data_IF_762933564239
#
_entry.id   IF_762933564239
#
_cell.length_a   1.000
_cell.length_b   1.000
_cell.length_c   1.000
_cell.angle_alpha   90.00
_cell.angle_beta   90.00
_cell.angle_gamma   90.00
#
_symmetry.space_group_name_H-M   'P 1'
#
loop_
_entity.id
_entity.type
_entity.pdbx_description
1 polymer ?
#
# COMPACT_ATOMS: atom_id res chain seq x y z
N UNK A 1 17.82 -0.64 -27.68
CA UNK A 1 17.23 0.60 -27.44
C UNK A 1 18.36 1.78 -26.77
N UNK A 2 18.59 2.91 -27.13
CA UNK A 2 19.26 4.16 -26.35
C UNK A 2 18.72 5.09 -25.78
N UNK A 3 18.79 5.06 -24.49
CA UNK A 3 17.83 5.88 -23.60
C UNK A 3 18.51 7.26 -23.75
N UNK A 4 17.29 7.62 -24.79
CA UNK A 4 17.77 9.36 -24.92
C UNK A 4 18.23 10.35 -22.86
N UNK A 5 19.29 11.04 -23.04
CA UNK A 5 18.93 11.59 -21.88
C UNK A 5 18.05 11.97 -21.22
N UNK A 6 17.73 11.81 -19.65
CA UNK A 6 17.01 12.21 -19.56
C UNK A 6 16.72 13.68 -18.63
N UNK A 7 17.70 14.37 -18.96
CA UNK A 7 18.59 15.94 -18.98
C UNK A 7 16.45 16.87 -19.35
N UNK A 8 16.16 17.66 -18.40
CA UNK A 8 15.12 18.27 -18.89
C UNK A 8 13.91 17.12 -18.13
N UNK A 9 13.81 16.08 -17.92
CA UNK A 9 12.41 15.02 -17.55
C UNK A 9 12.25 15.67 -16.33
N UNK A 10 13.54 15.54 -15.60
CA UNK A 10 12.85 15.78 -14.12
C UNK A 10 12.43 17.19 -13.84
N UNK A 11 13.34 18.38 -14.22
CA UNK A 11 12.91 19.99 -14.61
C UNK A 11 11.31 20.01 -15.12
N UNK A 12 10.94 19.27 -15.96
CA UNK A 12 9.52 19.54 -16.50
C UNK A 12 8.75 18.69 -15.30
N UNK A 13 9.02 17.23 -14.87
CA UNK A 13 8.01 16.39 -13.69
C UNK A 13 7.88 17.51 -12.60
N UNK A 14 8.53 18.30 -12.04
CA UNK A 14 9.03 19.44 -11.52
C UNK A 14 8.17 20.56 -10.89
N UNK A 15 8.52 20.71 -12.55
CA UNK A 15 7.67 22.08 -12.89
C UNK A 15 5.89 21.83 -12.64
N UNK A 16 5.67 20.16 -13.41
CA UNK A 16 4.57 19.99 -13.54
C UNK A 16 3.65 19.36 -12.06
N UNK A 17 4.84 19.38 -10.97
CA UNK A 17 4.28 18.71 -10.02
C UNK A 17 4.18 20.27 -8.70
N UNK A 18 4.62 21.51 -8.99
CA UNK A 18 4.44 22.14 -8.53
C UNK A 18 3.42 22.91 -9.35
N UNK A 19 2.78 23.21 -10.35
CA UNK A 19 1.88 23.62 -10.98
C UNK A 19 0.60 23.05 -10.61
N UNK A 20 0.68 22.07 -10.24
CA UNK A 20 -0.57 21.22 -9.58
C UNK A 20 -0.64 21.45 -8.22
N UNK A 21 0.48 22.02 -8.03
CA UNK A 21 0.11 22.05 -5.84
C UNK A 21 -0.32 23.47 -5.43
N UNK A 22 -0.27 24.49 -6.73
CA UNK A 22 -0.41 25.84 -6.53
C UNK A 22 -1.78 25.79 -7.57
N UNK A 23 -2.27 24.85 -8.59
CA UNK A 23 -3.29 25.75 -9.33
C UNK A 23 -4.70 24.80 -9.16
N UNK A 24 -4.82 24.22 -8.03
CA UNK A 24 -6.08 23.34 -7.75
C UNK A 24 -6.44 23.19 -6.01
N UNK A 25 -7.84 23.85 -5.67
CA UNK A 25 -8.43 23.70 -4.26
C UNK A 25 -8.07 22.51 -3.67
N UNK A 26 -6.85 22.47 -2.88
CA UNK A 26 -6.45 21.43 -2.43
C UNK A 26 -7.37 19.90 -2.12
N UNK A 27 -6.66 19.00 -3.52
CA UNK A 27 -7.04 17.95 -3.74
C UNK A 27 -6.18 16.77 -3.07
N UNK A 28 -5.43 17.48 -2.45
CA UNK A 28 -4.86 16.65 -1.45
C UNK A 28 -5.64 15.78 -0.28
N UNK A 29 -5.74 14.49 -0.84
CA UNK A 29 -6.43 13.49 -0.27
C UNK A 29 -5.22 13.36 1.38
N UNK A 30 -5.91 13.68 2.32
CA UNK A 30 -4.89 13.50 3.52
C UNK A 30 -5.26 11.87 4.49
N UNK A 31 -4.51 11.41 4.78
CA UNK A 31 -4.50 10.61 5.55
C UNK A 31 -5.03 10.11 6.44
N UNK A 32 -4.94 11.61 7.62
CA UNK A 32 -5.48 11.68 8.93
C UNK A 32 -7.03 11.35 8.56
N UNK A 33 -7.64 11.20 7.57
CA UNK A 33 -9.39 10.68 7.55
C UNK A 33 -8.63 8.92 7.41
N UNK A 34 -8.35 8.38 6.87
CA UNK A 34 -8.09 7.33 7.35
C UNK A 34 -7.36 6.72 8.31
N UNK A 35 -6.69 7.67 8.97
CA UNK A 35 -6.21 7.37 10.82
C UNK A 35 -6.93 7.12 11.69
N UNK A 36 -8.17 8.39 11.30
CA UNK A 36 -8.97 8.75 12.66
C UNK A 36 -9.92 7.31 12.27
N UNK A 37 -10.72 6.98 11.10
CA UNK A 37 -11.44 6.12 10.93
C UNK A 37 -11.01 4.51 11.10
N UNK A 38 -9.76 4.65 11.46
CA UNK A 38 -8.84 3.45 11.51
C UNK A 38 -9.11 3.13 13.06
N UNK A 39 -8.25 4.10 13.73
CA UNK A 39 -8.66 3.94 14.88
C UNK A 39 -10.14 4.10 15.51
N UNK A 40 -10.99 4.77 14.91
CA UNK A 40 -12.83 4.53 15.44
C UNK A 40 -12.72 2.94 14.97
N UNK A 41 -12.49 2.53 14.03
CA UNK A 41 -13.18 1.16 13.68
C UNK A 41 -11.95 0.13 14.47
N UNK A 42 -11.01 0.47 15.03
CA UNK A 42 -10.05 -0.62 16.28
C UNK A 42 -10.70 -0.43 17.40
N UNK A 43 -11.04 0.84 17.77
CA UNK A 43 -11.52 0.71 19.22
C UNK A 43 -12.74 0.62 19.42
N UNK A 44 -14.48 0.39 18.69
CA UNK A 44 -15.33 -0.25 18.11
C UNK A 44 -15.33 -2.27 18.00
N UNK A 45 -14.58 -2.62 17.88
CA UNK A 45 -14.11 -3.55 17.84
C UNK A 45 -14.07 -4.23 19.22
N UNK A 46 -12.70 -3.66 19.71
CA UNK A 46 -12.84 -4.13 21.13
C UNK A 46 -13.67 -3.87 22.29
N UNK A 47 -14.60 -2.92 21.77
CA UNK A 47 -16.39 -2.56 22.72
C UNK A 47 -17.46 -2.86 22.36
N UNK A 48 -17.05 -3.98 21.38
CA UNK A 48 -18.82 -4.62 20.82
C UNK A 48 -19.46 -3.70 20.32
N UNK A 49 -18.83 -2.18 20.21
CA UNK A 49 -19.95 -1.28 19.80
C UNK A 49 -19.73 -1.20 18.47
N UNK A 50 -20.01 -2.36 17.61
CA UNK A 50 -20.13 -2.30 15.70
C UNK A 50 -20.67 -1.38 15.08
N UNK A 51 -20.16 -0.57 14.53
CA UNK A 51 -21.06 -0.11 13.00
C UNK A 51 -21.29 -0.99 11.84
N UNK A 52 -22.81 -0.46 11.46
CA UNK A 52 -23.54 -1.36 10.71
C UNK A 52 -22.37 -2.24 9.85
N UNK A 53 -22.90 -3.41 10.42
CA UNK A 53 -22.63 -4.68 9.70
C UNK A 53 -22.16 -4.43 7.79
N UNK A 54 -23.12 -3.70 7.03
CA UNK A 54 -22.90 -3.25 6.30
C UNK A 54 -21.54 -2.73 5.69
N UNK A 55 -20.99 -1.41 6.34
CA UNK A 55 -19.92 -0.47 5.97
C UNK A 55 -18.54 -1.57 6.51
N UNK A 56 -18.64 -2.39 7.70
CA UNK A 56 -17.61 -3.59 7.57
C UNK A 56 -18.09 -4.18 6.55
N UNK A 57 -18.50 -4.99 6.12
CA UNK A 57 -18.38 -6.04 4.54
C UNK A 57 -18.15 -5.42 3.62
N UNK A 58 -18.51 -3.52 3.55
CA UNK A 58 -18.20 -3.43 1.97
C UNK A 58 -16.69 -3.04 2.45
N UNK A 59 -15.66 -3.00 2.87
CA UNK A 59 -14.65 -2.54 3.58
C UNK A 59 -13.73 -3.96 2.99
N UNK A 60 -14.13 -5.28 3.14
CA UNK A 60 -13.79 -6.22 3.46
C UNK A 60 -14.00 -6.73 2.00
N UNK A 61 -14.80 -6.49 0.94
CA UNK A 61 -15.52 -6.60 -0.22
C UNK A 61 -14.33 -5.92 -1.47
N UNK A 62 -13.64 -4.63 -0.15
CA UNK A 62 -12.73 -3.80 -1.49
C UNK A 62 -11.24 -4.31 -1.10
N UNK A 63 -10.95 -4.79 -0.26
CA UNK A 63 -9.55 -5.74 0.40
C UNK A 63 -9.45 -6.60 -0.50
N UNK A 64 -10.97 -7.73 -0.67
CA UNK A 64 -10.69 -8.64 -1.93
C UNK A 64 -10.54 -8.20 -2.77
N UNK A 65 -11.29 -7.55 -3.33
CA UNK A 65 -11.15 -6.36 -5.02
C UNK A 65 -9.55 -6.28 -4.95
N UNK A 66 -8.52 -5.59 -4.21
CA UNK A 66 -7.31 -5.31 -3.86
C UNK A 66 -6.82 -6.32 -3.87
N UNK A 67 -6.87 -7.62 -3.26
CA UNK A 67 -6.09 -8.73 -3.37
C UNK A 67 -6.17 -9.13 -4.22
N UNK A 68 -7.07 -9.28 -5.09
CA UNK A 68 -7.25 -10.28 -6.27
C UNK A 68 -6.97 -9.51 -7.44
N UNK A 69 -6.84 -8.39 -7.47
CA UNK A 69 -6.27 -7.45 -8.81
C UNK A 69 -4.80 -7.07 -8.92
N UNK A 70 -4.12 -7.50 -7.40
CA UNK A 70 -2.71 -7.87 -7.45
C UNK A 70 -2.37 -9.47 -7.84
N UNK A 71 -3.08 -10.23 -8.00
CA UNK A 71 -2.86 -11.71 -7.63
C UNK A 71 -2.71 -11.95 -9.36
N UNK A 72 -4.37 -11.27 -10.14
CA UNK A 72 -4.25 -11.05 -11.81
C UNK A 72 -3.07 -10.05 -11.99
N UNK A 73 -2.49 -9.39 -11.64
CA UNK A 73 -1.24 -8.83 -12.58
C UNK A 73 -0.18 -9.52 -12.51
N UNK A 74 0.09 -10.52 -11.75
CA UNK A 74 1.58 -11.45 -11.57
C UNK A 74 1.75 -12.41 -12.81
N UNK A 75 1.95 -11.72 -14.57
CA UNK A 75 1.94 -12.37 -15.08
C UNK A 75 3.31 -13.24 -15.18
N UNK A 76 4.08 -14.00 -14.58
CA UNK A 76 5.42 -14.52 -14.31
C UNK A 76 5.60 -15.68 -13.11
N UNK A 77 6.47 -16.49 -13.82
CA UNK A 77 6.85 -17.70 -12.84
C UNK A 77 7.63 -17.18 -11.35
N UNK A 78 6.74 -17.77 -10.10
CA UNK A 78 7.01 -17.66 -9.04
C UNK A 78 6.32 -16.36 -8.01
N UNK A 79 6.14 -16.95 -6.78
CA UNK A 79 5.13 -15.72 -5.42
C UNK A 79 3.70 -16.16 -5.34
N UNK A 80 3.18 -17.50 -5.61
CA UNK A 80 1.86 -17.75 -5.42
C UNK A 80 2.03 -18.08 -3.89
N UNK A 81 2.92 -18.03 -2.46
CA UNK A 81 2.41 -17.70 -1.54
C UNK A 81 2.42 -16.08 -1.02
N UNK A 82 2.43 -15.08 -1.41
CA UNK A 82 2.24 -14.36 -1.19
C UNK A 82 1.35 -13.36 -1.35
N UNK A 83 0.43 -13.62 -1.83
CA UNK A 83 -0.45 -13.27 -1.87
C UNK A 83 -2.33 -13.02 -0.82
N UNK A 84 -1.75 -14.31 0.27
CA UNK A 84 -2.33 -14.79 1.38
C UNK A 84 -2.59 -13.73 1.96
N UNK A 85 -2.80 -12.65 2.42
CA UNK A 85 -3.16 -11.88 3.24
C UNK A 85 -4.04 -12.82 4.35
N UNK A 86 -3.05 -13.25 5.80
CA UNK A 86 -3.82 -13.35 6.55
C UNK A 86 -4.28 -12.43 7.75
N UNK A 87 -3.69 -11.80 7.45
CA UNK A 87 -4.24 -10.23 8.65
C UNK A 87 -4.87 -9.80 8.57
N UNK A 88 -5.93 -9.70 9.76
CA UNK A 88 -7.23 -9.15 9.20
C UNK A 88 -7.53 -7.68 9.40
N UNK A 89 -6.49 -6.68 9.86
CA UNK A 89 -6.36 -5.81 10.38
C UNK A 89 -5.77 -5.44 9.36
N UNK A 90 -4.80 -5.89 8.00
CA UNK A 90 -4.11 -5.12 6.87
C UNK A 90 -5.79 -4.79 6.01
N UNK A 91 -6.04 -6.19 5.95
CA UNK A 91 -7.47 -6.67 5.03
C UNK A 91 -8.14 -5.00 5.53
N UNK A 92 -8.15 -5.22 6.65
CA UNK A 92 -9.50 -3.92 6.32
C UNK A 92 -9.09 -2.53 6.58
N UNK A 93 -7.30 -2.32 6.97
CA UNK A 93 -6.93 -1.31 6.69
C UNK A 93 -6.55 -0.96 5.02
N UNK A 94 -6.61 -2.39 4.26
CA UNK A 94 -6.95 -1.94 2.19
C UNK A 94 -7.98 -1.93 2.11
N UNK A 95 -9.41 -2.18 2.40
CA UNK A 95 -10.34 -1.65 2.44
C UNK A 95 -10.93 -0.39 2.52
N UNK A 96 -10.67 0.17 3.64
CA UNK A 96 -10.45 1.20 4.37
C UNK A 96 -9.88 2.56 3.33
N UNK A 97 -9.00 2.11 2.86
CA UNK A 97 -7.84 3.16 2.09
C UNK A 97 -8.89 3.26 0.64
N UNK A 98 -9.30 2.20 0.03
CA UNK A 98 -10.21 2.19 -0.90
C UNK A 98 -11.50 3.03 -0.63
N UNK A 99 -12.33 2.66 0.17
CA UNK A 99 -13.68 3.56 0.48
C UNK A 99 -13.16 5.29 0.57
N UNK A 100 -12.61 5.12 1.83
CA UNK A 100 -12.02 6.51 1.85
C UNK A 100 -11.72 7.49 0.75
N UNK A 101 -10.49 6.66 -0.05
CA UNK A 101 -9.92 7.38 -2.00
C UNK A 101 -11.31 7.36 -2.35
N UNK A 102 -11.86 6.37 -2.45
CA UNK A 102 -13.02 6.14 -3.30
C UNK A 102 -14.49 7.65 -3.02
N UNK A 103 -14.27 7.90 -1.86
CA UNK A 103 -15.06 9.11 -1.03
C UNK A 103 -14.92 9.98 -1.75
N UNK A 104 -13.70 10.75 -1.34
CA UNK A 104 -12.86 11.56 -1.72
C UNK A 104 -13.08 11.96 -3.08
N UNK A 105 -12.41 11.04 -3.88
CA UNK A 105 -12.78 11.31 -5.30
C UNK A 105 -14.14 11.42 -5.78
N UNK A 106 -15.31 11.03 -5.65
CA UNK A 106 -16.84 10.75 -5.78
C UNK A 106 -17.26 12.51 -5.40
N UNK A 107 -16.67 13.44 -3.85
CA UNK A 107 -16.39 14.32 -3.82
C UNK A 107 -16.35 15.70 -4.90
N UNK A 108 -14.91 15.31 -5.15
CA UNK A 108 -14.05 16.40 -5.92
C UNK A 108 -14.57 16.18 -7.72
N UNK A 109 -14.96 14.89 -8.00
CA UNK A 109 -15.24 14.29 -9.34
C UNK A 109 -16.72 13.95 -10.27
N UNK A 110 -17.46 15.02 -9.62
CA UNK A 110 -19.01 15.07 -9.61
C UNK A 110 -19.24 14.21 -11.26
N UNK A 111 -18.60 14.43 -11.95
CA UNK A 111 -18.90 14.50 -13.78
C UNK A 111 -18.79 13.02 -14.37
N UNK A 112 -17.28 12.34 -13.50
CA UNK A 112 -16.86 10.78 -13.86
C UNK A 112 -17.60 9.97 -13.41
N UNK A 113 -17.99 8.73 -14.06
CA UNK A 113 -18.55 7.82 -13.64
C UNK A 113 -18.45 7.50 -12.66
N UNK A 114 -19.26 6.90 -11.31
CA UNK A 114 -18.84 6.19 -10.00
C UNK A 114 -18.14 4.60 -10.43
N UNK A 115 -18.24 4.08 -11.30
CA UNK A 115 -18.04 2.42 -11.39
C UNK A 115 -16.31 3.08 -11.73
N UNK A 116 -15.81 4.12 -12.86
CA UNK A 116 -14.62 4.20 -12.96
C UNK A 116 -13.87 5.08 -11.67
N UNK A 117 -14.61 5.69 -10.92
CA UNK A 117 -14.10 6.16 -9.29
C UNK A 117 -13.50 4.99 -9.12
N UNK A 118 -14.70 4.19 -8.35
CA UNK A 118 -14.13 2.97 -8.05
C UNK A 118 -13.11 1.86 -8.47
N UNK A 119 -13.03 1.53 -9.94
CA UNK A 119 -11.66 1.64 -10.42
C UNK A 119 -10.75 2.15 -10.27
N UNK A 120 -10.57 3.64 -9.95
CA UNK A 120 -9.62 4.27 -9.91
C UNK A 120 -8.94 4.46 -8.61
N UNK A 121 -9.62 4.10 -7.95
CA UNK A 121 -9.92 3.57 -6.03
C UNK A 121 -9.15 2.55 -5.82
N UNK A 122 -9.11 1.25 -6.49
CA UNK A 122 -8.76 0.04 -6.18
C UNK A 122 -7.34 0.11 -6.85
N UNK A 123 -7.26 0.46 -8.41
CA UNK A 123 -6.14 0.77 -9.19
C UNK A 123 -4.76 1.36 -8.11
N UNK A 124 -5.04 2.34 -8.15
CA UNK A 124 -4.18 3.53 -7.04
C UNK A 124 -4.06 2.38 -5.98
N UNK A 125 -4.70 1.78 -5.05
CA UNK A 125 -4.25 1.02 -3.62
C UNK A 125 -3.60 -0.39 -4.08
N UNK A 126 -3.65 -1.06 -5.51
CA UNK A 126 -3.01 -2.18 -6.07
C UNK A 126 -1.94 -2.04 -6.35
N UNK A 127 -1.62 -0.57 -7.10
CA UNK A 127 -0.47 -0.34 -7.49
C UNK A 127 0.41 0.01 -6.73
N UNK A 128 -0.02 0.94 -5.31
CA UNK A 128 1.08 1.34 -4.02
C UNK A 128 1.51 0.19 -3.63
N UNK A 129 0.35 -0.77 -3.45
CA UNK A 129 0.68 -2.24 -2.58
C UNK A 129 2.21 -2.97 -3.51
N UNK A 130 1.80 -3.25 -4.77
CA UNK A 130 3.04 -3.79 -5.69
C UNK A 130 3.93 -2.74 -6.03
N UNK A 131 3.96 -1.90 -6.33
CA UNK A 131 5.34 -0.80 -5.83
C UNK A 131 5.97 -0.64 -4.53
N UNK A 132 5.68 -1.12 -3.58
CA UNK A 132 6.22 -1.85 -2.16
C UNK A 132 6.85 -2.97 -2.12
N UNK A 133 6.19 -3.98 -3.00
CA UNK A 133 6.49 -5.80 -3.32
C UNK A 133 8.25 -5.37 -3.94
N UNK A 134 7.42 -4.34 -4.98
CA UNK A 134 8.98 -4.22 -6.13
C UNK A 134 9.96 -3.86 -5.69
N UNK A 135 9.89 -2.55 -4.26
CA UNK A 135 11.46 -2.46 -3.88
C UNK A 135 12.16 -3.33 -3.21
N UNK A 136 11.04 -4.28 -2.10
CA UNK A 136 11.98 -5.67 -1.55
C UNK A 136 12.29 -5.99 -2.26
N UNK A 137 12.13 -6.50 -3.55
CA UNK A 137 11.98 -7.43 -4.51
C UNK A 137 13.26 -7.55 -4.77
N UNK A 138 13.63 -6.13 -5.65
CA UNK A 138 14.65 -5.36 -5.96
C UNK A 138 15.91 -5.24 -4.94
N UNK A 139 15.53 -4.74 -3.74
CA UNK A 139 16.34 -4.74 -2.30
C UNK A 139 17.04 -6.07 -2.42
N UNK A 140 16.36 -7.11 -2.10
CA UNK A 140 16.90 -8.53 -2.31
C UNK A 140 17.65 -9.05 -2.88
N UNK A 141 17.02 -9.09 -4.70
CA UNK A 141 17.75 -9.43 -5.96
C UNK A 141 19.44 -8.44 -5.59
N UNK A 142 19.93 -7.63 -5.44
CA UNK A 142 20.53 -6.80 -5.70
C UNK A 142 21.58 -7.09 -4.46
N UNK A 143 21.34 -7.58 -3.31
CA UNK A 143 22.12 -8.56 -1.96
C UNK A 143 22.15 -9.78 -2.09
N UNK A 144 21.85 -10.32 -3.36
CA UNK A 144 21.98 -11.46 -3.92
C UNK A 144 21.22 -12.98 -2.68
N UNK A 145 19.87 -12.24 -1.80
CA UNK A 145 19.56 -12.34 -0.85
C UNK A 145 18.26 -13.52 -1.93
N UNK A 146 18.38 -14.81 -2.05
CA UNK A 146 17.55 -15.31 -2.87
C UNK A 146 16.27 -15.98 -1.79
N UNK A 147 16.39 -16.03 -0.43
CA UNK A 147 15.70 -16.93 0.93
C UNK A 147 15.50 -15.18 1.34
N UNK A 148 13.86 -15.75 1.45
CA UNK A 148 12.91 -14.39 2.50
C UNK A 148 13.05 -14.99 4.01
N UNK A 149 14.12 -15.67 4.29
CA UNK A 149 14.26 -16.09 5.78
C UNK A 149 15.74 -15.51 6.05
N UNK A 150 15.69 -14.08 7.02
CA UNK A 150 16.71 -13.38 7.86
C UNK A 150 17.00 -14.53 8.54
N UNK A 151 18.50 -14.84 8.80
CA UNK A 151 19.34 -15.21 9.80
C UNK A 151 19.10 -14.38 10.82
N UNK A 152 17.88 -14.21 11.50
CA UNK A 152 18.38 -12.77 12.70
C UNK A 152 19.04 -13.24 13.92
N UNK A 153 19.28 -14.74 13.59
CA UNK A 153 19.70 -15.55 15.17
C UNK A 153 21.62 -15.62 14.82
N UNK A 154 22.42 -15.05 13.90
CA UNK A 154 23.57 -14.60 14.07
C UNK A 154 23.84 -13.74 13.48
N UNK A 155 25.10 -13.01 13.74
CA UNK A 155 25.59 -11.62 13.00
C UNK A 155 25.44 -11.51 11.80
N UNK A 156 24.23 -11.09 11.21
CA UNK A 156 24.24 -10.84 9.93
C UNK A 156 24.84 -10.07 9.00
N UNK A 157 24.66 -10.83 7.73
CA UNK A 157 25.59 -10.45 6.76
C UNK A 157 24.91 -8.59 6.61
N UNK A 158 26.29 -7.74 6.19
CA UNK A 158 26.38 -6.36 5.57
C UNK A 158 24.75 -5.94 4.90
N UNK A 159 24.17 -7.12 3.69
CA UNK A 159 23.25 -7.26 3.12
C UNK A 159 22.26 -7.20 3.98
N UNK A 160 22.02 -8.64 4.54
CA UNK A 160 21.24 -8.34 5.66
C UNK A 160 20.67 -7.94 6.50
N UNK A 161 21.67 -7.09 6.75
CA UNK A 161 21.48 -5.48 7.47
C UNK A 161 20.76 -4.57 6.88
N UNK A 162 21.39 -4.12 5.19
CA UNK A 162 20.91 -3.48 4.59
C UNK A 162 19.60 -4.08 4.06
N UNK A 163 18.80 -4.50 3.68
CA UNK A 163 17.29 -5.03 3.60
C UNK A 163 16.74 -5.16 4.55
N UNK A 164 17.39 -5.32 5.87
CA UNK A 164 16.80 -5.41 7.31
C UNK A 164 16.11 -3.94 7.54
N UNK A 165 16.60 -2.89 7.25
CA UNK A 165 16.74 -1.43 7.64
C UNK A 165 15.59 -0.89 6.39
N UNK A 166 16.02 -1.52 4.90
CA UNK A 166 15.02 -1.01 3.88
C UNK A 166 14.01 -1.47 4.43
N UNK A 167 13.27 -2.84 5.40
CA UNK A 167 11.81 -3.24 5.58
C UNK A 167 11.76 -2.34 6.91
N UNK A 168 12.52 -2.29 7.60
CA UNK A 168 11.88 -1.40 8.72
C UNK A 168 11.38 0.50 8.75
N UNK A 169 12.46 1.03 7.67
CA UNK A 169 12.35 2.60 6.88
C UNK A 169 10.35 2.61 6.53
N UNK A 170 10.37 0.97 5.49
CA UNK A 170 8.86 0.99 5.37
C UNK A 170 7.68 0.68 5.99
N UNK A 171 8.27 -0.48 6.77
CA UNK A 171 7.10 -0.20 8.27
C UNK A 171 6.65 1.03 8.77
N UNK A 172 7.92 1.42 9.26
CA UNK A 172 7.95 3.01 9.80
C UNK A 172 7.17 3.66 8.98
N UNK A 173 7.35 4.30 7.62
CA UNK A 173 6.39 4.80 6.48
C UNK A 173 5.10 4.52 6.45
N UNK A 174 4.72 3.27 6.38
CA UNK A 174 3.56 2.83 6.44
C UNK A 174 2.71 2.89 7.76
N UNK A 175 3.56 2.83 8.87
CA UNK A 175 2.61 3.07 10.00
C UNK A 175 2.62 4.41 10.60
N UNK A 176 3.88 5.22 10.01
CA UNK A 176 3.31 7.12 10.01
C UNK A 176 2.29 7.18 8.97
N UNK A 177 2.16 6.84 7.67
CA UNK A 177 1.25 7.10 6.99
C UNK A 177 -0.07 6.48 6.72
N UNK A 178 -0.28 5.65 7.97
CA UNK A 178 -1.45 4.69 8.20
C UNK A 178 -1.69 4.17 6.30
N UNK A 179 -0.78 3.41 5.36
CA UNK A 179 -0.75 2.69 4.81
C UNK A 179 -0.72 1.19 4.95
N UNK A 180 -1.37 0.50 4.05
CA UNK A 180 -1.23 -1.15 4.07
C UNK A 180 -0.41 -1.45 3.85
N UNK A 181 0.35 -2.51 4.40
CA UNK A 181 1.59 -3.56 3.83
C UNK A 181 0.16 -4.30 3.35
N UNK A 182 2.08 -4.60 1.97
CA UNK A 182 1.46 -5.35 1.36
C UNK A 182 1.10 -7.03 1.23
N UNK A 183 0.23 -7.70 0.73
CA UNK A 183 -0.09 -9.30 1.09
C UNK A 183 1.30 -10.12 1.03
N UNK A 184 1.53 -11.16 1.96
CA UNK A 184 1.95 -12.19 1.90
C UNK A 184 2.68 -12.45 3.70
N UNK A 185 2.81 -13.98 3.69
CA UNK A 185 3.09 -14.43 5.02
C UNK A 185 4.29 -13.78 5.22
N UNK A 186 4.42 -13.43 6.83
CA UNK A 186 5.67 -12.59 6.83
C UNK A 186 6.70 -11.71 6.39
N UNK A 187 6.07 -10.58 6.23
CA UNK A 187 6.81 -9.58 6.53
C UNK A 187 7.67 -9.74 7.74
N UNK A 188 9.06 -9.64 7.70
CA UNK A 188 9.78 -10.49 9.26
C UNK A 188 9.63 -9.36 10.13
N UNK A 189 8.41 -8.97 11.09
CA UNK A 189 8.18 -8.45 11.89
C UNK A 189 8.03 -9.07 13.45
N UNK A 190 7.47 -10.44 13.02
CA UNK A 190 7.43 -11.39 14.59
C UNK A 190 7.82 -11.86 15.16
N UNK A 191 9.37 -11.27 15.14
CA UNK A 191 10.24 -10.67 17.08
C UNK A 191 10.18 -9.67 17.40
N UNK A 192 9.23 -8.49 16.70
CA UNK A 192 9.52 -7.08 17.12
C UNK A 192 8.20 -6.49 17.65
N UNK A 193 7.47 -7.55 17.51
CA UNK A 193 5.84 -7.01 18.84
C UNK A 193 5.52 -8.21 19.95
#
# INVERSE_FOLDING_TARGET
>A
MKVHSLKGYWEKLNYNLEYVKYTKPHLHYHNSVVRREWHNLVSEEKTGKRRSTAYVRNILDNAVKVISNIEARKSGPRLMPLLQEEDSHQRLLMGLMVSELKDHLLRHLQGVEKKKIEHMALDYVSKLLDLICCILETSLRKHNLHSWVFHLNRLGSAAESAVFHIMTRILEATSSLFLPLPPGKCWLFCPLV
#
